data_IF_465084772239
#
_entry.id   IF_465084772239
#
_cell.length_a   1.000
_cell.length_b   1.000
_cell.length_c   1.000
_cell.angle_alpha   90.00
_cell.angle_beta   90.00
_cell.angle_gamma   90.00
#
_symmetry.space_group_name_H-M   'P 1'
#
loop_
_entity.id
_entity.type
_entity.pdbx_description
1 polymer ?
#
# COMPACT_ATOMS: atom_id res chain seq x y z
N UNK A 1 11.07 1.00 -10.61
CA UNK A 1 12.32 1.06 -9.62
C UNK A 1 13.84 1.37 -10.31
N UNK A 2 14.29 2.44 -9.50
CA UNK A 2 15.34 2.80 -9.95
C UNK A 2 16.07 2.47 -8.67
N UNK A 3 16.95 1.47 -8.65
CA UNK A 3 18.43 1.45 -7.94
C UNK A 3 19.75 2.41 -7.45
N UNK A 4 20.09 3.14 -6.85
CA UNK A 4 20.92 4.19 -7.11
C UNK A 4 21.88 3.79 -7.54
N UNK A 5 22.54 4.13 -8.13
CA UNK A 5 23.54 3.75 -9.36
C UNK A 5 25.11 4.16 -8.38
N UNK A 6 25.24 2.88 -7.88
CA UNK A 6 26.91 3.38 -6.99
C UNK A 6 27.30 1.58 -6.90
N UNK A 7 26.43 0.53 -7.29
CA UNK A 7 26.84 -0.98 -7.03
C UNK A 7 26.52 -1.21 -5.36
N UNK A 8 25.61 -0.31 -4.78
CA UNK A 8 25.53 -1.34 -3.53
C UNK A 8 23.85 -1.62 -3.54
N UNK A 9 23.92 -2.42 -2.43
CA UNK A 9 22.50 -3.42 -2.77
C UNK A 9 21.65 -2.22 -2.32
N UNK A 10 20.40 -2.12 -2.98
CA UNK A 10 19.60 -1.36 -2.70
C UNK A 10 18.73 -1.28 -1.23
N UNK A 11 18.81 -0.66 -0.65
CA UNK A 11 18.34 -0.36 0.89
C UNK A 11 16.79 0.44 1.04
N UNK A 12 16.60 1.43 -0.55
CA UNK A 12 15.27 1.87 -0.67
C UNK A 12 15.11 2.29 -2.18
N UNK A 13 14.11 2.64 -2.56
CA UNK A 13 13.48 2.15 -3.80
C UNK A 13 12.47 3.61 -4.20
N UNK A 14 12.71 4.41 -5.33
CA UNK A 14 11.47 5.48 -5.89
C UNK A 14 10.65 4.77 -6.88
N UNK A 15 9.32 4.70 -6.28
CA UNK A 15 8.48 4.28 -7.68
C UNK A 15 8.06 5.46 -8.60
N UNK A 16 7.93 5.65 -9.33
CA UNK A 16 7.62 6.42 -10.82
C UNK A 16 5.71 6.09 -10.00
N UNK A 17 5.28 6.97 -9.70
CA UNK A 17 3.54 6.85 -9.23
C UNK A 17 3.22 7.97 -10.46
N UNK A 18 3.99 8.74 -11.81
CA UNK A 18 2.97 9.27 -12.23
C UNK A 18 1.73 8.60 -13.44
N UNK A 19 2.52 7.64 -13.61
CA UNK A 19 1.18 6.45 -14.29
C UNK A 19 -0.05 6.14 -13.13
N UNK A 20 0.24 6.30 -12.12
CA UNK A 20 -0.65 5.93 -10.92
C UNK A 20 -1.45 6.95 -10.30
N UNK A 21 -0.73 8.16 -9.88
CA UNK A 21 -1.56 9.70 -9.57
C UNK A 21 -1.43 10.57 -10.72
N UNK A 22 -2.85 10.43 -10.90
CA UNK A 22 -3.06 11.54 -12.40
C UNK A 22 -2.82 13.06 -11.98
N UNK A 23 -2.42 13.80 -13.25
CA UNK A 23 -2.43 14.85 -12.65
C UNK A 23 -2.55 15.74 -11.94
N UNK A 24 -2.22 16.25 -11.02
CA UNK A 24 -2.49 17.96 -9.93
C UNK A 24 -2.62 16.57 -8.61
N UNK A 25 -2.71 15.87 -8.58
CA UNK A 25 -3.03 14.67 -7.32
C UNK A 25 -2.35 15.33 -6.26
N UNK A 26 -3.12 15.94 -5.14
CA UNK A 26 -2.13 16.57 -4.21
C UNK A 26 -1.33 15.44 -3.26
N UNK A 27 -0.28 16.21 -2.39
CA UNK A 27 0.75 15.68 -1.97
C UNK A 27 0.26 14.80 -0.09
N UNK A 28 -0.08 13.45 -0.11
CA UNK A 28 -0.39 12.87 1.12
C UNK A 28 0.49 11.96 1.84
N UNK A 29 0.51 11.92 3.15
CA UNK A 29 1.08 11.01 3.71
C UNK A 29 -0.14 9.80 3.34
N UNK A 30 0.64 8.34 3.41
CA UNK A 30 0.10 6.91 3.83
C UNK A 30 1.14 6.01 4.96
N UNK A 31 0.01 5.67 5.59
CA UNK A 31 1.05 4.64 6.38
C UNK A 31 0.55 3.49 6.30
N UNK A 32 1.60 2.62 6.61
CA UNK A 32 1.94 0.68 5.65
C UNK A 32 1.97 0.06 7.46
N UNK A 33 0.84 -0.72 7.46
CA UNK A 33 0.47 -1.42 8.57
C UNK A 33 0.73 -3.17 8.07
N UNK A 34 0.87 -4.05 8.47
CA UNK A 34 1.53 -5.18 8.35
C UNK A 34 0.17 -6.10 9.45
N UNK A 35 -0.82 -6.84 8.84
CA UNK A 35 -1.53 -7.44 9.23
C UNK A 35 -1.32 -9.06 8.83
N UNK A 36 -2.61 -9.84 9.64
CA UNK A 36 -2.33 -11.32 9.63
C UNK A 36 -3.02 -11.46 8.46
N UNK A 37 -4.14 -11.16 8.12
CA UNK A 37 -5.38 -11.07 7.00
C UNK A 37 -5.74 -9.67 6.49
N UNK A 38 -5.12 -10.04 4.87
CA UNK A 38 -5.68 -8.52 4.16
C UNK A 38 -7.02 -8.22 4.00
N UNK A 39 -7.30 -9.43 3.04
CA UNK A 39 -9.13 -10.12 3.44
C UNK A 39 -9.64 -9.30 4.18
N UNK A 40 -9.74 -9.90 5.67
CA UNK A 40 -10.34 -10.04 6.60
C UNK A 40 -10.38 -8.56 7.49
N UNK A 41 -9.19 -8.14 6.99
CA UNK A 41 -9.10 -6.52 7.45
C UNK A 41 -9.92 -5.62 6.27
N UNK A 42 -9.78 -6.01 4.81
CA UNK A 42 -10.82 -4.83 4.16
C UNK A 42 -12.06 -5.44 4.48
N UNK A 43 -12.78 -6.27 4.71
CA UNK A 43 -13.99 -6.64 5.21
C UNK A 43 -14.55 -6.04 6.56
N UNK A 44 -13.59 -5.83 7.24
CA UNK A 44 -14.00 -4.58 8.78
C UNK A 44 -13.94 -3.28 7.96
N UNK A 45 -12.89 -3.04 7.45
CA UNK A 45 -12.94 -1.31 7.22
C UNK A 45 -14.54 -1.63 6.44
N UNK A 46 -14.92 -2.21 5.34
CA UNK A 46 -16.40 -1.77 5.21
C UNK A 46 -17.38 -1.97 6.04
N UNK A 47 -17.10 -2.82 7.23
CA UNK A 47 -18.44 -2.75 8.15
C UNK A 47 -18.28 -1.24 8.81
N UNK A 48 -16.69 -1.01 9.26
CA UNK A 48 -16.53 0.31 9.72
C UNK A 48 -17.17 1.75 9.65
N UNK A 49 -17.29 1.35 7.64
CA UNK A 49 -17.65 2.70 7.10
C UNK A 49 -16.45 3.33 6.35
N UNK A 50 -15.20 2.76 5.90
CA UNK A 50 -14.32 2.92 5.50
C UNK A 50 -14.12 2.98 3.99
N UNK A 51 -13.29 3.13 2.89
CA UNK A 51 -13.56 3.78 1.49
C UNK A 51 -12.22 2.46 1.14
N UNK A 52 -12.97 1.40 0.57
CA UNK A 52 -11.71 1.38 0.02
C UNK A 52 -10.84 1.62 -1.41
N UNK A 53 -9.59 2.25 -1.22
CA UNK A 53 -9.16 2.86 -2.50
C UNK A 53 -8.79 1.84 -3.38
N UNK A 54 -7.63 0.90 -3.35
CA UNK A 54 -7.47 -0.17 -3.70
C UNK A 54 -7.73 -2.08 -2.91
N UNK A 55 -8.29 -2.95 -3.56
CA UNK A 55 -8.80 -4.05 -3.23
C UNK A 55 -7.54 -4.71 -3.45
N UNK A 56 -7.74 -6.15 -2.43
CA UNK A 56 -6.74 -6.55 -2.00
C UNK A 56 -5.69 -7.38 -3.18
N UNK A 57 -4.74 -6.90 -3.36
CA UNK A 57 -3.92 -8.06 -4.67
C UNK A 57 -2.85 -8.53 -3.94
N UNK A 58 -2.71 -9.59 -4.57
CA UNK A 58 -1.60 -10.69 -4.64
C UNK A 58 0.07 -10.24 -5.43
N UNK A 59 0.70 -10.05 -5.03
CA UNK A 59 2.03 -9.32 -5.24
C UNK A 59 3.48 -10.32 -5.00
N UNK A 60 3.88 -10.11 -5.58
CA UNK A 60 5.37 -11.29 -5.45
C UNK A 60 5.73 -10.72 -3.88
N UNK A 61 5.99 -9.43 -3.42
CA UNK A 61 5.96 -8.88 -2.48
C UNK A 61 5.07 -8.78 -1.10
N UNK A 62 4.35 -9.97 -1.40
CA UNK A 62 3.14 -10.44 -0.46
C UNK A 62 1.56 -9.51 -0.87
N UNK A 63 0.50 -9.81 -0.03
CA UNK A 63 -0.93 -9.25 0.00
C UNK A 63 -1.02 -8.11 0.46
N UNK A 64 -1.32 -6.95 -1.02
CA UNK A 64 -1.44 -5.34 -0.37
C UNK A 64 -3.03 -5.18 -0.78
N UNK A 65 -3.59 -3.95 0.06
CA UNK A 65 -4.95 -3.13 -0.21
C UNK A 65 -4.40 -1.60 0.66
N UNK A 66 -5.32 -1.37 0.45
CA UNK A 66 -5.49 0.13 0.52
C UNK A 66 -6.90 0.83 0.87
N UNK A 67 -7.27 1.67 1.42
CA UNK A 67 -8.78 1.89 2.48
C UNK A 67 -8.11 3.45 2.82
N UNK A 68 -9.45 4.47 2.38
CA UNK A 68 -9.38 5.73 3.44
C UNK A 68 -10.00 5.29 5.17
N UNK A 69 -10.04 5.62 5.80
CA UNK A 69 -11.00 5.61 7.17
C UNK A 69 -12.22 6.45 6.82
N UNK A 70 -13.08 6.97 7.72
CA UNK A 70 -14.34 7.79 8.07
C UNK A 70 -13.20 9.26 8.17
N UNK A 71 -11.86 9.55 8.63
CA UNK A 71 -11.38 10.71 9.00
C UNK A 71 -10.97 10.86 7.55
N UNK A 72 -10.40 9.99 6.72
CA UNK A 72 -9.96 10.75 5.78
C UNK A 72 -8.37 10.37 5.41
N UNK A 73 -8.12 9.17 6.86
CA UNK A 73 -6.56 9.10 6.74
C UNK A 73 -6.80 8.05 5.52
N UNK A 74 -5.45 7.89 4.72
CA UNK A 74 -5.05 6.51 4.07
C UNK A 74 -4.30 5.75 4.37
N UNK A 75 -4.33 4.56 4.49
CA UNK A 75 -3.67 3.54 5.42
C UNK A 75 -3.20 2.17 4.31
N UNK A 76 -2.67 1.57 3.83
CA UNK A 76 -1.80 0.44 3.41
C UNK A 76 -1.84 -0.63 4.31
N UNK A 77 -2.26 -1.97 4.03
CA UNK A 77 -2.38 -2.93 4.61
C UNK A 77 -1.23 -3.95 3.74
N UNK A 78 -1.04 -4.66 4.06
CA UNK A 78 0.15 -5.64 3.93
C UNK A 78 0.41 -6.96 4.58
N UNK A 79 0.19 -8.38 3.77
CA UNK A 79 0.77 -9.61 4.47
C UNK A 79 1.65 -10.28 3.72
N UNK A 80 3.23 -10.24 4.48
CA UNK A 80 4.69 -10.54 4.31
C UNK A 80 4.47 -11.75 3.13
N UNK A 81 5.18 -12.07 2.25
CA UNK A 81 5.47 -13.29 1.55
C UNK A 81 5.53 -14.55 2.81
N UNK A 82 5.36 -15.55 2.07
CA UNK A 82 5.62 -16.53 2.84
C UNK A 82 7.27 -16.57 3.22
N UNK A 83 7.38 -17.04 4.60
CA UNK A 83 9.12 -17.25 4.77
C UNK A 83 9.35 -16.03 4.67
N UNK A 84 9.56 -14.87 4.73
CA UNK A 84 10.29 -13.52 5.74
C UNK A 84 10.20 -13.66 6.50
#
# INVERSE_FOLDING_TARGET
MVTGGDGREGTAGIMDAAGMLGDGHPSFWQVYITVDDVPATLAAVGRLGGEILMPADDTPYGVLASFKDPMGAAICVATPPPGM
#
